data_IF_021720755832
#
_entry.id   IF_021720755832
#
_cell.length_a   1.000
_cell.length_b   1.000
_cell.length_c   1.000
_cell.angle_alpha   90.00
_cell.angle_beta   90.00
_cell.angle_gamma   90.00
#
_symmetry.space_group_name_H-M   'P 1'
#
loop_
_entity.id
_entity.type
_entity.pdbx_description
1 polymer ?
#
# COMPACT_ATOMS: atom_id res chain seq x y z
N UNK A 1 -36.07 -12.70 38.13
CA UNK A 1 -36.57 -14.09 38.41
C UNK A 1 -34.81 -14.70 38.02
N UNK A 2 -34.60 -15.85 38.79
CA UNK A 2 -33.53 -16.72 38.75
C UNK A 2 -33.81 -17.96 38.06
N UNK A 3 -33.14 -18.44 37.11
CA UNK A 3 -33.56 -19.61 36.50
C UNK A 3 -31.44 -20.57 36.09
N UNK A 4 -31.23 -21.16 37.67
CA UNK A 4 -30.15 -22.20 37.54
C UNK A 4 -30.96 -22.88 36.69
N UNK A 5 -29.44 -23.52 36.11
CA UNK A 5 -29.29 -24.99 35.75
C UNK A 5 -27.67 -24.97 35.16
N UNK A 6 -27.51 -26.00 35.91
CA UNK A 6 -25.67 -26.49 36.22
C UNK A 6 -25.69 -28.12 35.88
N UNK A 7 -24.66 -28.66 35.40
CA UNK A 7 -24.15 -29.92 35.54
C UNK A 7 -24.36 -30.48 34.58
N UNK A 8 -23.74 -31.14 33.75
CA UNK A 8 -21.93 -31.67 34.14
C UNK A 8 -21.32 -32.61 33.31
N UNK A 9 -20.26 -33.20 32.94
CA UNK A 9 -19.39 -33.83 32.75
C UNK A 9 -19.37 -35.61 31.91
N UNK A 10 -17.96 -35.48 31.23
CA UNK A 10 -17.52 -36.55 30.80
C UNK A 10 -16.63 -36.32 29.99
N UNK A 11 -15.32 -36.18 30.39
CA UNK A 11 -13.90 -36.83 30.54
C UNK A 11 -13.65 -38.12 29.97
N UNK A 12 -12.68 -38.16 29.40
CA UNK A 12 -11.86 -40.08 29.29
C UNK A 12 -10.72 -39.84 28.20
N UNK A 13 -9.71 -39.64 28.60
CA UNK A 13 -8.49 -40.37 29.09
C UNK A 13 -7.54 -41.21 27.94
N UNK A 14 -6.89 -41.13 27.18
CA UNK A 14 -5.06 -41.37 27.67
C UNK A 14 -4.29 -41.07 26.85
N UNK A 15 -2.87 -40.55 26.82
CA UNK A 15 -1.55 -41.36 27.38
C UNK A 15 -0.99 -42.49 26.31
N UNK A 16 -0.12 -42.24 25.49
CA UNK A 16 1.07 -42.99 25.56
C UNK A 16 2.27 -42.47 26.23
N UNK A 17 3.10 -43.66 26.93
CA UNK A 17 4.33 -42.83 27.47
C UNK A 17 5.31 -43.11 26.78
N UNK A 18 6.29 -42.73 26.87
CA UNK A 18 7.78 -43.23 25.79
C UNK A 18 8.47 -44.37 26.17
N UNK A 19 9.38 -45.19 25.19
CA UNK A 19 10.31 -45.71 25.81
C UNK A 19 11.39 -45.96 25.41
N UNK A 20 12.98 -45.92 26.25
CA UNK A 20 14.51 -46.08 25.80
C UNK A 20 14.76 -46.90 24.78
N UNK A 21 15.89 -47.22 24.81
CA UNK A 21 16.20 -47.52 23.21
C UNK A 21 16.47 -48.95 23.62
N UNK A 22 16.94 -49.51 22.26
CA UNK A 22 17.25 -50.65 22.23
C UNK A 22 18.56 -50.43 20.83
N UNK A 23 20.01 -50.77 20.84
CA UNK A 23 20.99 -50.66 20.17
C UNK A 23 20.78 -51.54 19.04
N UNK A 24 22.09 -51.09 17.84
CA UNK A 24 22.22 -51.79 16.60
C UNK A 24 21.28 -51.49 15.27
N UNK A 25 21.67 -51.88 14.54
CA UNK A 25 22.84 -51.34 13.69
C UNK A 25 22.94 -50.05 12.41
N UNK A 26 23.33 -49.00 12.07
CA UNK A 26 23.44 -47.97 11.06
C UNK A 26 23.00 -48.41 9.75
N UNK A 27 22.08 -48.52 9.05
CA UNK A 27 21.18 -48.55 7.94
C UNK A 27 21.85 -46.62 6.97
N UNK A 28 22.63 -47.07 6.30
CA UNK A 28 23.14 -45.44 5.88
C UNK A 28 21.55 -44.93 4.95
N UNK A 29 20.60 -44.38 5.94
CA UNK A 29 19.31 -43.57 5.46
C UNK A 29 20.46 -42.17 4.41
N UNK A 30 20.31 -42.64 2.79
CA UNK A 30 20.62 -41.43 2.33
C UNK A 30 19.37 -40.32 2.82
N UNK A 31 19.45 -39.19 3.94
CA UNK A 31 19.08 -38.22 3.72
C UNK A 31 18.75 -37.70 2.50
N UNK A 32 18.23 -38.08 1.35
CA UNK A 32 17.68 -36.99 0.01
C UNK A 32 17.52 -35.92 1.23
N UNK A 33 18.26 -34.72 0.94
CA UNK A 33 18.13 -33.46 1.15
C UNK A 33 16.89 -33.17 0.07
N UNK A 34 15.72 -33.37 -0.15
CA UNK A 34 14.90 -32.58 -0.31
C UNK A 34 15.14 -31.19 -0.59
N UNK A 35 15.90 -30.72 -1.51
CA UNK A 35 16.36 -29.71 -1.98
C UNK A 35 15.03 -28.13 -2.03
N UNK A 36 14.19 -27.91 -1.21
CA UNK A 36 13.40 -27.39 -1.09
C UNK A 36 13.11 -26.26 -2.10
N UNK A 37 12.04 -26.77 -3.32
CA UNK A 37 12.19 -26.01 -4.44
C UNK A 37 12.03 -24.42 -4.00
N UNK A 38 12.69 -23.93 -4.36
CA UNK A 38 12.45 -22.46 -3.50
C UNK A 38 11.38 -22.13 -4.87
N UNK A 39 10.31 -21.54 -4.49
CA UNK A 39 8.81 -20.85 -5.46
C UNK A 39 10.13 -20.08 -6.52
N UNK A 40 10.50 -20.06 -7.38
CA UNK A 40 10.88 -19.30 -8.46
C UNK A 40 10.00 -18.09 -8.71
N UNK A 41 10.61 -16.95 -8.39
CA UNK A 41 10.11 -15.74 -8.21
C UNK A 41 10.07 -15.57 -9.86
N UNK A 42 8.56 -14.34 -9.62
CA UNK A 42 8.21 -14.00 -11.21
C UNK A 42 9.19 -12.55 -11.57
N UNK A 43 9.48 -12.21 -12.83
CA UNK A 43 10.27 -11.72 -12.79
C UNK A 43 9.37 -9.76 -12.28
N UNK A 44 7.91 -9.69 -12.36
CA UNK A 44 7.33 -8.79 -12.38
C UNK A 44 7.50 -8.73 -10.81
N UNK A 45 7.08 -10.06 -9.59
CA UNK A 45 7.66 -10.13 -8.21
C UNK A 45 8.57 -9.30 -7.54
N UNK A 46 10.48 -9.48 -8.71
CA UNK A 46 11.38 -9.35 -8.64
C UNK A 46 11.27 -7.93 -8.22
N UNK A 47 10.97 -7.47 -9.87
CA UNK A 47 10.74 -5.95 -9.99
C UNK A 47 10.37 -5.39 -8.81
N UNK A 48 9.31 -5.57 -8.20
CA UNK A 48 8.23 -4.84 -7.21
C UNK A 48 9.16 -5.18 -5.95
N UNK A 49 9.93 -6.05 -5.74
CA UNK A 49 10.71 -6.40 -4.35
C UNK A 49 12.00 -5.12 -4.53
N UNK A 50 12.58 -5.10 -5.89
CA UNK A 50 13.64 -3.87 -5.73
C UNK A 50 13.23 -3.07 -5.54
N UNK A 51 12.13 -2.60 -6.70
CA UNK A 51 11.64 -0.77 -6.24
C UNK A 51 11.35 -0.61 -4.68
N UNK A 52 10.90 -1.54 -3.67
CA UNK A 52 10.47 -1.12 -2.38
C UNK A 52 11.42 -1.54 -1.65
N UNK A 53 12.86 -1.84 -2.06
CA UNK A 53 14.21 -1.54 -1.42
C UNK A 53 14.71 -0.32 -2.05
N UNK A 54 14.33 0.00 -3.24
CA UNK A 54 15.09 1.75 -3.64
C UNK A 54 13.65 2.36 -2.60
N UNK A 55 12.79 2.34 -2.86
CA UNK A 55 11.77 2.82 -1.82
C UNK A 55 12.51 3.23 -0.34
N UNK A 56 12.76 1.94 0.25
CA UNK A 56 13.19 2.27 1.54
C UNK A 56 14.46 3.32 1.42
N UNK A 57 15.14 3.18 0.50
CA UNK A 57 16.62 4.38 0.93
C UNK A 57 15.92 5.30 0.59
N UNK A 58 14.86 5.71 -0.17
CA UNK A 58 14.87 7.61 0.24
C UNK A 58 14.35 8.11 1.14
N UNK A 59 14.93 9.31 1.16
CA UNK A 59 14.96 10.76 2.19
C UNK A 59 13.58 10.71 2.82
N UNK A 60 12.59 10.55 4.08
CA UNK A 60 11.11 10.98 4.37
C UNK A 60 10.05 9.78 3.84
N UNK A 61 10.70 8.34 3.29
CA UNK A 61 10.10 7.12 3.26
C UNK A 61 10.03 6.18 5.00
N UNK A 62 9.30 6.08 5.32
CA UNK A 62 8.59 4.98 6.54
C UNK A 62 7.93 3.73 6.07
N UNK A 63 9.11 3.13 5.27
CA UNK A 63 8.80 1.96 5.14
C UNK A 63 7.82 0.58 5.84
N UNK A 64 8.02 0.64 7.32
CA UNK A 64 7.52 0.05 8.58
C UNK A 64 6.31 0.34 8.58
N UNK A 65 5.74 1.76 8.80
CA UNK A 65 4.64 2.61 8.63
C UNK A 65 3.99 1.94 7.50
N UNK A 66 4.39 2.01 6.33
CA UNK A 66 3.86 1.66 5.00
C UNK A 66 3.13 0.14 4.99
N UNK A 67 4.17 -0.85 5.05
CA UNK A 67 3.74 -2.02 5.66
C UNK A 67 2.62 -2.44 6.63
N UNK A 68 2.67 -1.73 7.98
CA UNK A 68 1.88 -1.78 9.10
C UNK A 68 0.36 -1.22 8.62
N UNK A 69 0.41 -0.12 8.06
CA UNK A 69 -0.88 0.68 7.23
C UNK A 69 -1.59 -0.12 6.32
N UNK A 70 -0.61 -0.95 5.41
CA UNK A 70 -1.24 -1.51 4.57
C UNK A 70 -1.86 -3.26 5.13
N UNK A 71 -0.89 -3.43 6.24
CA UNK A 71 -1.66 -4.87 6.99
C UNK A 71 -3.10 -4.54 7.38
N UNK A 72 -3.01 -3.21 8.22
CA UNK A 72 -4.11 -2.62 8.88
C UNK A 72 -5.61 -2.47 7.80
N UNK A 73 -4.79 -2.23 6.21
CA UNK A 73 -6.34 -1.94 5.40
C UNK A 73 -6.55 -3.21 4.80
N UNK A 74 -5.70 -3.47 4.83
CA UNK A 74 -5.75 -5.75 4.03
C UNK A 74 -6.96 -6.09 5.14
N UNK A 75 -6.64 -6.03 6.60
CA UNK A 75 -7.47 -6.63 7.53
C UNK A 75 -8.77 -5.93 7.67
N UNK A 76 -9.48 -5.34 6.81
CA UNK A 76 -10.67 -4.42 7.08
C UNK A 76 -11.51 -5.22 5.65
N UNK A 77 -10.63 -4.91 4.38
CA UNK A 77 -11.43 -5.68 3.56
C UNK A 77 -10.50 -5.72 2.33
N UNK A 78 -10.81 -6.00 1.22
CA UNK A 78 -10.39 -6.12 -0.19
C UNK A 78 -10.47 -5.08 -0.92
N UNK A 79 -9.19 -4.11 -1.48
CA UNK A 79 -9.51 -3.06 -2.37
C UNK A 79 -8.89 -1.44 -1.41
N UNK A 80 -9.90 -0.62 -2.00
CA UNK A 80 -9.82 0.64 -1.11
C UNK A 80 -11.14 0.71 0.50
N UNK A 81 -11.77 -0.78 0.61
CA UNK A 81 -12.83 -0.70 1.60
C UNK A 81 -12.67 0.04 2.80
N UNK A 82 -11.32 0.16 3.42
CA UNK A 82 -10.63 0.60 4.65
C UNK A 82 -10.67 2.44 4.36
N UNK A 83 -10.47 2.70 3.24
CA UNK A 83 -10.55 4.21 3.00
C UNK A 83 -12.06 4.74 2.61
N UNK A 84 -12.90 4.01 3.07
CA UNK A 84 -14.36 4.27 3.51
C UNK A 84 -14.89 3.82 4.85
N UNK A 85 -13.97 2.91 5.52
CA UNK A 85 -14.37 2.41 6.36
C UNK A 85 -14.46 4.07 7.49
N UNK A 86 -15.68 3.94 8.41
CA UNK A 86 -16.03 5.54 9.14
C UNK A 86 -15.23 5.10 10.20
N UNK A 87 -14.38 4.38 11.23
CA UNK A 87 -13.46 4.27 11.97
C UNK A 87 -12.11 4.88 11.13
N UNK A 88 -11.91 4.25 10.11
CA UNK A 88 -10.15 4.46 9.17
C UNK A 88 -10.58 5.66 8.94
N UNK A 89 -11.74 6.40 8.35
CA UNK A 89 -11.76 7.55 7.49
C UNK A 89 -11.20 8.71 8.71
N UNK A 90 -11.57 8.48 10.31
CA UNK A 90 -11.28 9.76 10.96
C UNK A 90 -9.27 9.50 11.41
N UNK A 91 -9.25 8.20 10.79
CA UNK A 91 -7.77 8.05 11.20
C UNK A 91 -7.07 8.21 9.82
N UNK A 92 -7.64 9.13 8.96
CA UNK A 92 -7.11 9.41 7.54
C UNK A 92 -6.18 7.66 6.64
N UNK A 93 -6.44 6.66 7.10
CA UNK A 93 -5.98 5.44 7.22
C UNK A 93 -4.95 5.65 5.41
N UNK A 94 -5.90 5.77 4.48
CA UNK A 94 -5.39 5.49 3.30
C UNK A 94 -4.50 7.03 2.82
N UNK A 95 -4.76 8.04 3.37
CA UNK A 95 -3.59 9.28 3.24
C UNK A 95 -2.52 9.14 3.91
N UNK A 96 -2.34 8.22 5.48
CA UNK A 96 -1.50 7.75 6.04
C UNK A 96 -0.25 7.29 5.33
N UNK A 97 -0.76 6.24 4.33
CA UNK A 97 0.13 5.22 3.91
C UNK A 97 0.21 5.90 2.75
N UNK A 98 -0.07 6.89 2.00
CA UNK A 98 0.60 7.34 0.87
C UNK A 98 1.66 8.18 1.09
N UNK A 99 1.26 8.76 2.37
CA UNK A 99 2.45 10.01 3.03
C UNK A 99 3.40 8.76 3.50
N UNK A 100 3.14 8.37 3.73
CA UNK A 100 4.59 7.03 4.50
C UNK A 100 5.21 7.03 3.72
N UNK A 101 4.82 6.84 2.13
CA UNK A 101 5.79 6.60 0.99
C UNK A 101 6.72 7.56 0.44
N UNK A 102 6.47 8.77 0.62
CA UNK A 102 7.31 9.68 0.00
C UNK A 102 7.25 9.57 -1.37
N UNK A 103 5.85 10.26 -2.31
CA UNK A 103 5.71 9.68 -3.40
C UNK A 103 7.03 11.30 -4.37
N UNK A 104 6.95 12.33 -3.48
CA UNK A 104 7.36 13.40 -4.59
C UNK A 104 9.08 13.10 -4.66
N UNK A 105 9.31 13.87 -5.86
CA UNK A 105 10.03 13.85 -6.34
C UNK A 105 10.84 12.12 -7.01
N UNK A 106 9.95 11.30 -7.18
CA UNK A 106 10.10 10.31 -8.24
C UNK A 106 9.76 9.32 -9.05
N UNK A 107 10.31 9.33 -10.21
CA UNK A 107 9.90 8.58 -11.79
C UNK A 107 8.62 8.05 -11.31
N UNK A 108 7.69 8.54 -11.83
CA UNK A 108 6.17 7.77 -12.24
C UNK A 108 6.13 6.30 -12.42
N UNK A 109 6.92 5.88 -13.24
CA UNK A 109 7.74 4.53 -13.12
C UNK A 109 7.75 3.72 -11.91
N UNK A 110 8.22 4.42 -11.34
CA UNK A 110 8.87 3.69 -9.93
C UNK A 110 7.67 3.61 -9.01
N UNK A 111 6.86 4.44 -8.90
CA UNK A 111 5.92 4.61 -7.69
C UNK A 111 4.64 4.26 -8.22
N UNK A 112 4.33 4.11 -9.52
CA UNK A 112 2.87 3.32 -10.03
C UNK A 112 2.54 1.83 -9.65
N UNK A 113 4.18 0.71 -10.38
CA UNK A 113 4.31 -0.16 -9.41
C UNK A 113 4.13 -0.23 -8.07
N UNK A 114 4.39 0.45 -7.10
CA UNK A 114 3.93 0.57 -5.81
C UNK A 114 2.67 0.35 -5.71
N UNK A 115 2.20 1.44 -5.75
CA UNK A 115 0.53 2.32 -5.97
C UNK A 115 -0.15 0.96 -5.92
N UNK A 116 0.33 0.15 -7.38
CA UNK A 116 -0.86 -1.12 -7.75
C UNK A 116 -0.08 -2.30 -6.34
N UNK A 117 0.72 -2.46 -6.17
CA UNK A 117 0.88 -3.60 -5.15
C UNK A 117 0.41 -3.40 -3.73
N UNK A 118 0.06 -1.96 -3.03
CA UNK A 118 -0.68 -1.73 -2.33
C UNK A 118 -2.41 -1.68 -2.77
N UNK A 119 -2.66 -2.04 -3.87
CA UNK A 119 -4.09 -1.76 -4.71
C UNK A 119 -4.36 -0.54 -3.82
N UNK A 120 -3.59 0.56 -4.35
CA UNK A 120 -4.76 1.79 -4.24
C UNK A 120 -4.37 2.31 -5.53
N UNK A 121 -6.09 2.86 -5.79
CA UNK A 121 -6.15 3.50 -7.07
C UNK A 121 -5.53 4.22 -7.55
N UNK A 122 -4.81 5.24 -8.68
CA UNK A 122 -4.31 6.27 -9.06
C UNK A 122 -4.96 6.66 -10.58
N UNK A 123 -4.53 7.71 -10.94
CA UNK A 123 -4.88 8.26 -11.87
C UNK A 123 -3.52 9.87 -12.22
N UNK A 124 -3.24 9.95 -12.96
CA UNK A 124 -2.53 11.42 -13.86
C UNK A 124 -3.87 12.66 -13.76
N UNK A 125 -3.67 13.17 -12.88
CA UNK A 125 -4.77 14.44 -13.63
C UNK A 125 -4.03 15.80 -13.78
N UNK A 126 -2.76 15.79 -13.53
CA UNK A 126 -1.83 16.99 -14.66
C UNK A 126 -0.48 16.57 -15.24
N UNK A 127 0.19 16.67 -16.01
CA UNK A 127 1.20 16.00 -17.22
C UNK A 127 1.90 17.33 -17.81
N UNK A 128 3.28 17.81 -17.76
CA UNK A 128 3.87 18.64 -18.19
C UNK A 128 3.08 20.27 -18.48
N UNK A 129 2.73 20.30 -17.03
CA UNK A 129 1.33 21.17 -16.91
C UNK A 129 0.51 21.35 -17.85
N UNK A 130 0.06 20.35 -17.77
CA UNK A 130 -1.29 20.00 -18.89
C UNK A 130 -2.03 19.40 -18.17
N UNK A 131 -3.39 19.94 -17.75
CA UNK A 131 -4.31 19.55 -16.74
C UNK A 131 -5.12 18.18 -17.85
N UNK A 132 -5.37 16.76 -17.46
CA UNK A 132 -5.43 15.65 -17.76
C UNK A 132 -7.18 15.18 -17.43
N UNK A 133 -7.89 14.88 -18.91
CA UNK A 133 -9.33 14.42 -18.36
C UNK A 133 -9.66 13.64 -17.56
N UNK A 134 -10.24 13.56 -16.54
CA UNK A 134 -10.27 13.23 -15.48
C UNK A 134 -12.20 12.61 -15.23
N UNK A 135 -12.77 12.11 -14.91
CA UNK A 135 -14.45 11.98 -14.28
C UNK A 135 -13.98 12.66 -12.92
N UNK A 136 -15.25 12.94 -12.33
CA UNK A 136 -15.63 13.74 -11.51
C UNK A 136 -16.15 13.15 -10.31
N UNK A 137 -16.01 11.61 -10.56
CA UNK A 137 -16.45 11.07 -9.08
C UNK A 137 -15.29 10.69 -7.89
N UNK A 138 -15.93 10.76 -7.31
CA UNK A 138 -15.07 10.09 -5.52
C UNK A 138 -14.83 9.01 -5.39
N UNK A 139 -13.54 8.61 -5.71
CA UNK A 139 -12.96 7.33 -4.85
C UNK A 139 -12.21 7.03 -3.72
N UNK A 140 -12.60 6.99 -2.26
CA UNK A 140 -11.81 7.21 -1.22
C UNK A 140 -10.24 6.56 -1.34
N UNK A 141 -9.26 6.98 -1.07
CA UNK A 141 -8.21 6.27 -1.04
C UNK A 141 -7.51 6.56 -2.49
N UNK A 142 -8.32 7.16 -3.54
CA UNK A 142 -7.87 7.59 -4.86
C UNK A 142 -6.62 8.31 -4.94
N UNK A 143 -4.84 8.22 -5.47
CA UNK A 143 -4.02 9.05 -5.40
C UNK A 143 -3.80 9.82 -6.99
N UNK A 144 -4.33 11.12 -6.92
CA UNK A 144 -3.73 12.10 -8.16
C UNK A 144 -2.43 12.33 -8.36
N UNK A 145 -2.13 11.57 -8.85
CA UNK A 145 -0.65 12.46 -9.55
C UNK A 145 -0.44 13.78 -10.76
N UNK A 146 0.52 14.65 -10.14
CA UNK A 146 0.94 15.05 -11.34
C UNK A 146 2.25 15.53 -11.37
N UNK A 147 2.89 15.20 -12.80
CA UNK A 147 3.88 15.24 -13.05
C UNK A 147 4.82 15.73 -14.15
N UNK A 148 6.15 16.23 -14.22
CA UNK A 148 6.87 16.84 -15.51
C UNK A 148 7.93 16.31 -15.84
N UNK A 149 8.03 16.01 -16.65
CA UNK A 149 9.16 14.60 -17.26
C UNK A 149 8.96 13.92 -16.61
N UNK A 150 7.61 12.84 -16.51
CA UNK A 150 7.54 11.71 -15.97
C UNK A 150 7.80 12.24 -14.27
N UNK A 151 8.26 12.57 -13.71
CA UNK A 151 8.91 12.75 -12.11
C UNK A 151 7.37 13.26 -11.42
N UNK A 152 7.13 12.73 -10.16
CA UNK A 152 6.40 12.94 -9.75
C UNK A 152 6.50 14.29 -9.01
N UNK A 153 5.53 15.35 -9.28
CA UNK A 153 6.02 16.86 -8.75
C UNK A 153 5.08 17.27 -7.35
N UNK A 154 3.58 16.59 -7.76
CA UNK A 154 2.60 16.74 -6.72
C UNK A 154 1.79 15.61 -7.05
N UNK A 155 0.67 15.37 -5.59
CA UNK A 155 0.05 14.55 -5.66
C UNK A 155 -1.27 15.10 -4.78
N UNK A 156 -2.43 14.67 -4.56
CA UNK A 156 -3.55 14.69 -3.96
C UNK A 156 -4.15 13.18 -3.37
N UNK A 157 -4.39 13.36 -2.15
CA UNK A 157 -5.14 12.00 -1.89
C UNK A 157 -6.66 11.95 -1.34
N UNK A 158 -7.68 11.29 -2.22
CA UNK A 158 -9.32 11.37 -2.01
C UNK A 158 -9.63 10.93 -0.78
N UNK A 159 -10.58 11.97 -0.17
CA UNK A 159 -11.19 11.57 0.91
C UNK A 159 -12.61 10.85 1.14
N UNK A 160 -12.81 10.29 1.72
CA UNK A 160 -14.26 9.52 1.56
C UNK A 160 -15.49 10.86 1.64
N UNK A 161 -15.43 12.15 2.63
CA UNK A 161 -15.81 13.16 2.60
C UNK A 161 -15.55 14.13 1.22
N UNK A 162 -14.99 13.57 0.23
CA UNK A 162 -14.76 14.29 -0.87
C UNK A 162 -13.72 15.88 -0.58
N UNK A 163 -13.10 15.40 0.11
CA UNK A 163 -11.52 16.68 0.38
C UNK A 163 -10.41 16.23 0.19
N UNK A 164 -9.53 16.98 -0.90
CA UNK A 164 -8.54 15.99 -0.49
C UNK A 164 -7.32 17.15 -0.45
N UNK A 165 -6.52 17.37 -0.07
CA UNK A 165 -4.65 18.08 0.37
C UNK A 165 -3.81 18.07 -0.72
N UNK A 166 -3.70 18.75 -1.43
CA UNK A 166 -2.34 18.98 -2.52
C UNK A 166 -1.10 19.38 -1.59
N UNK A 167 0.06 18.02 -1.76
CA UNK A 167 1.17 17.71 -1.44
C UNK A 167 2.17 17.96 -2.57
N UNK A 168 2.92 19.10 -2.86
CA UNK A 168 4.11 19.31 -3.87
C UNK A 168 5.14 19.15 -3.50
N UNK A 169 5.97 19.41 -4.75
CA UNK A 169 7.38 20.03 -4.69
C UNK A 169 7.40 21.59 -4.51
N UNK A 170 7.90 22.43 -3.59
CA UNK A 170 8.17 23.80 -3.44
C UNK A 170 9.36 24.31 -4.62
N UNK A 171 8.50 24.23 -6.09
CA UNK A 171 9.86 25.16 -7.00
C UNK A 171 9.00 25.30 -8.21
N UNK A 172 8.86 26.35 -9.11
CA UNK A 172 8.40 26.87 -10.10
C UNK A 172 8.53 25.51 -11.39
N UNK A 173 7.83 24.51 -11.92
CA UNK A 173 8.46 23.67 -12.36
C UNK A 173 7.42 23.85 -13.51
N UNK A 174 6.50 24.94 -13.53
CA UNK A 174 5.64 25.26 -14.90
C UNK A 174 6.07 26.99 -14.77
N UNK A 175 6.40 27.90 -15.64
CA UNK A 175 5.67 29.17 -15.87
C UNK A 175 4.57 28.97 -15.74
N UNK A 176 3.25 30.10 -15.28
CA UNK A 176 2.24 30.17 -15.11
C UNK A 176 2.01 30.85 -16.36
N UNK A 177 1.08 30.19 -16.80
CA UNK A 177 0.79 30.75 -18.21
C UNK A 177 0.22 32.13 -17.96
N UNK A 178 0.87 33.14 -18.94
CA UNK A 178 0.50 34.68 -18.39
C UNK A 178 -0.88 34.66 -18.95
N UNK A 179 -1.60 35.28 -17.71
CA UNK A 179 -2.88 35.86 -18.04
C UNK A 179 -3.14 36.46 -19.20
N UNK A 180 -4.22 36.69 -20.10
CA UNK A 180 -4.17 37.26 -20.99
C UNK A 180 -4.46 38.32 -20.48
N UNK A 181 -3.45 39.51 -21.06
CA UNK A 181 -3.30 40.82 -19.89
C UNK A 181 -5.17 41.48 -21.03
N UNK A 182 -6.19 41.36 -20.05
CA UNK A 182 -7.32 41.68 -20.53
C UNK A 182 -7.63 43.47 -20.42
N UNK A 183 -6.16 43.92 -21.43
CA UNK A 183 -6.22 45.46 -21.86
C UNK A 183 -6.63 45.42 -23.11
N UNK A 184 -7.71 45.47 -23.72
CA UNK A 184 -8.32 46.37 -24.95
C UNK A 184 -9.58 45.86 -24.96
N UNK A 185 -10.60 46.56 -24.47
CA UNK A 185 -12.21 46.82 -25.13
C UNK A 185 -12.43 48.49 -24.14
N UNK A 186 -11.62 49.09 -24.36
CA UNK A 186 -12.40 50.75 -23.80
C UNK A 186 -12.01 51.75 -24.93
N UNK A 187 -12.31 51.46 -26.18
CA UNK A 187 -12.62 52.83 -27.24
C UNK A 187 -13.98 52.38 -28.18
#
# INVERSE_FOLDING_TARGET
MKFFFSIAVLACIAFVAGCSSPDEPATPTVTTLVVADTPEKSPEQELIENLWDQQAARPGSDIERVFRLYQKKVAIGPRNMACWDPEMVKEDLCVELVDAMALLDVPAREIIPLLDSLQLPWRFVGRDCEPQPITLDIQAGRVNLETIDDVVVAYTVERAEGSWDRRAVDREICPEAAEPDNELLDE
#
